data_IF_222919449265
#
_entry.id   IF_222919449265
#
_cell.length_a   1.000
_cell.length_b   1.000
_cell.length_c   1.000
_cell.angle_alpha   90.00
_cell.angle_beta   90.00
_cell.angle_gamma   90.00
#
_symmetry.space_group_name_H-M   'P 1'
#
loop_
_entity.id
_entity.type
_entity.pdbx_description
1 polymer ?
#
# COMPACT_ATOMS: atom_id res chain seq x y z
N UNK A 1 23.16 4.55 6.21
CA UNK A 1 22.40 5.14 5.55
C UNK A 1 22.61 5.09 3.89
N UNK A 2 21.35 4.59 3.34
CA UNK A 2 19.80 4.70 3.29
C UNK A 2 18.96 3.74 2.68
N UNK A 3 18.08 2.93 4.18
CA UNK A 3 16.79 2.15 3.74
C UNK A 3 15.82 2.27 2.82
N UNK A 4 15.98 3.64 2.19
CA UNK A 4 14.91 3.95 1.01
C UNK A 4 14.00 3.20 0.10
N UNK A 5 14.53 1.76 -0.50
CA UNK A 5 14.52 1.29 -2.04
C UNK A 5 12.80 0.19 -1.67
N UNK A 6 12.90 -0.13 0.35
CA UNK A 6 11.65 -1.05 0.31
C UNK A 6 10.76 -0.61 1.15
N UNK A 7 10.49 1.29 1.26
CA UNK A 7 8.95 2.14 1.43
C UNK A 7 8.57 1.81 0.48
N UNK A 8 9.27 2.46 -0.89
CA UNK A 8 7.90 2.43 -2.09
C UNK A 8 8.09 1.39 -2.53
N UNK A 9 7.65 0.03 -2.14
CA UNK A 9 7.25 -1.13 -2.33
C UNK A 9 5.62 -1.03 -1.77
N UNK A 10 5.85 -0.71 -0.57
CA UNK A 10 4.34 -0.55 0.02
C UNK A 10 3.28 0.66 -0.76
N UNK A 11 4.09 1.38 -1.78
CA UNK A 11 3.33 1.91 -2.54
C UNK A 11 2.27 1.30 -3.84
N UNK A 12 2.54 -0.29 -4.35
CA UNK A 12 1.93 -0.38 -5.46
C UNK A 12 0.25 -0.37 -4.94
N UNK A 13 -0.11 -0.79 -3.81
CA UNK A 13 -0.97 -0.48 -3.16
C UNK A 13 -1.58 0.83 -3.23
N UNK A 14 -0.80 1.76 -2.84
CA UNK A 14 -1.67 3.30 -3.59
C UNK A 14 -2.04 3.31 -4.82
N UNK A 15 -1.10 3.03 -5.81
CA UNK A 15 -1.23 3.00 -7.20
C UNK A 15 -2.24 2.37 -7.40
N UNK A 16 -3.04 1.07 -6.81
CA UNK A 16 -3.95 0.60 -7.33
C UNK A 16 -5.25 1.08 -6.65
N UNK A 17 -5.02 1.85 -5.41
CA UNK A 17 -6.16 2.46 -4.69
C UNK A 17 -6.37 3.76 -5.78
N UNK A 18 -5.25 4.47 -6.55
CA UNK A 18 -5.52 5.66 -7.02
C UNK A 18 -6.02 5.48 -8.01
N UNK A 19 -5.54 4.09 -8.90
CA UNK A 19 -6.33 3.82 -10.45
C UNK A 19 -7.97 4.11 -9.87
N UNK A 20 -8.07 3.07 -8.71
CA UNK A 20 -9.92 2.86 -8.80
C UNK A 20 -10.45 3.68 -8.29
N UNK A 21 -10.24 5.20 -7.64
CA UNK A 21 -10.85 6.32 -7.15
C UNK A 21 -10.80 7.22 -8.06
N UNK A 22 -9.97 7.27 -8.98
CA UNK A 22 -9.86 7.93 -10.95
C UNK A 22 -9.99 7.33 -11.81
N UNK A 23 -10.31 6.31 -12.00
CA UNK A 23 -10.73 5.44 -13.28
C UNK A 23 -12.19 6.31 -14.08
N UNK A 24 -13.30 6.70 -13.13
CA UNK A 24 -14.24 7.83 -13.57
C UNK A 24 -13.68 9.09 -14.43
N UNK A 25 -12.50 9.37 -14.09
CA UNK A 25 -11.77 10.71 -14.73
C UNK A 25 -10.97 10.35 -15.94
N UNK A 26 -10.28 9.02 -16.14
CA UNK A 26 -9.49 8.92 -16.63
C UNK A 26 -9.61 7.68 -17.28
N UNK A 27 -8.85 6.79 -18.47
CA UNK A 27 -9.14 5.34 -19.00
C UNK A 27 -8.03 4.79 -17.87
N UNK A 28 -8.50 3.30 -17.84
CA UNK A 28 -7.56 2.39 -16.84
C UNK A 28 -6.31 2.27 -17.30
N UNK A 29 -6.94 1.89 -18.74
CA UNK A 29 -5.16 1.87 -19.41
C UNK A 29 -4.45 2.79 -18.88
N UNK A 30 -4.50 3.80 -19.46
CA UNK A 30 -3.55 5.01 -19.14
C UNK A 30 -3.28 4.86 -17.82
N UNK A 31 -3.78 4.81 -16.66
CA UNK A 31 -3.44 4.92 -15.41
C UNK A 31 -2.27 3.78 -14.95
N UNK A 32 -3.15 2.54 -15.23
CA UNK A 32 -1.62 1.54 -15.51
C UNK A 32 -0.46 2.11 -16.24
N UNK A 33 -0.61 2.69 -17.21
CA UNK A 33 0.67 3.04 -17.81
C UNK A 33 1.30 3.91 -17.03
N UNK A 34 1.29 5.12 -16.41
CA UNK A 34 1.44 6.15 -15.84
C UNK A 34 2.38 5.63 -14.29
N UNK A 35 1.52 4.80 -14.18
CA UNK A 35 1.74 4.32 -12.69
C UNK A 35 3.02 3.10 -13.05
N UNK A 36 2.94 2.69 -13.99
CA UNK A 36 3.95 1.91 -14.12
C UNK A 36 3.26 -0.11 -13.64
N UNK A 37 2.15 0.04 -13.36
CA UNK A 37 1.65 -1.27 -12.96
C UNK A 37 0.70 -2.37 -13.91
N UNK A 38 1.05 -3.68 -13.79
CA UNK A 38 0.18 -4.15 -14.05
C UNK A 38 -1.42 -4.54 -14.34
N UNK A 39 -2.39 -4.41 -15.38
CA UNK A 39 -3.89 -4.74 -14.68
C UNK A 39 -4.19 -6.48 -14.09
N UNK A 40 -3.57 -7.20 -14.26
CA UNK A 40 -3.70 -8.46 -13.78
C UNK A 40 -3.31 -8.05 -12.35
N UNK A 41 -2.47 -7.21 -11.74
CA UNK A 41 -2.22 -6.90 -10.29
C UNK A 41 -3.21 -6.34 -9.30
N UNK A 42 -3.99 -5.90 -10.55
CA UNK A 42 -4.52 -4.83 -10.04
C UNK A 42 -6.70 -5.69 -9.60
N UNK A 43 -6.23 -6.22 -10.56
CA UNK A 43 -7.96 -7.17 -10.24
C UNK A 43 -7.55 -8.26 -9.16
N UNK A 44 -6.13 -8.61 -8.86
CA UNK A 44 -5.72 -9.64 -7.81
C UNK A 44 -6.18 -8.88 -6.73
N UNK A 45 -5.25 -7.86 -6.70
CA UNK A 45 -5.60 -6.89 -5.53
C UNK A 45 -7.19 -6.54 -4.87
N UNK A 46 -7.75 -6.14 -6.27
CA UNK A 46 -9.40 -5.65 -6.40
C UNK A 46 -10.04 -6.90 -5.28
N UNK A 47 -9.75 -8.30 -5.45
CA UNK A 47 -9.88 -9.70 -4.92
C UNK A 47 -9.36 -9.70 -3.47
N UNK A 48 -8.43 -9.51 -3.13
CA UNK A 48 -7.64 -9.23 -1.98
C UNK A 48 -6.97 -8.25 -1.59
N UNK A 49 -7.31 -7.33 -1.27
CA UNK A 49 -6.90 -5.73 -0.84
C UNK A 49 -5.83 -5.42 0.23
N UNK A 50 -5.93 -6.48 0.92
CA UNK A 50 -4.66 -7.13 2.61
C UNK A 50 -4.03 -7.83 2.33
N UNK A 51 -2.74 -8.09 2.10
CA UNK A 51 -2.07 -9.39 1.94
C UNK A 51 -2.04 -10.01 3.28
N UNK A 52 -1.58 -10.94 3.41
CA UNK A 52 -1.48 -11.49 4.73
C UNK A 52 -0.12 -10.99 5.39
N UNK A 53 0.91 -9.98 4.52
CA UNK A 53 2.28 -9.74 5.53
C UNK A 53 1.59 -7.80 5.95
N UNK A 54 0.82 -7.21 5.44
CA UNK A 54 -0.33 -6.46 5.07
C UNK A 54 -0.99 -6.12 6.50
N UNK A 55 -1.38 -7.02 7.20
CA UNK A 55 -2.02 -7.62 8.55
C UNK A 55 -1.21 -7.82 9.55
N UNK A 56 0.26 -8.82 9.06
CA UNK A 56 1.26 -8.62 10.14
C UNK A 56 1.93 -7.22 10.70
N UNK A 57 2.23 -6.42 9.26
CA UNK A 57 2.58 -4.80 9.17
C UNK A 57 1.55 -3.79 10.84
N UNK A 58 0.10 -4.30 10.16
CA UNK A 58 -0.64 -3.40 10.92
C UNK A 58 -0.62 -4.19 12.35
N UNK A 59 -0.60 -5.49 13.10
CA UNK A 59 -0.31 -5.75 13.90
C UNK A 59 0.73 -5.08 14.73
N UNK A 60 1.79 -5.37 14.29
CA UNK A 60 3.07 -5.13 14.40
C UNK A 60 3.40 -3.28 14.65
N UNK A 61 2.30 -2.58 13.90
CA UNK A 61 2.55 -1.18 14.03
C UNK A 61 1.73 -0.71 14.99
N UNK A 62 0.81 -1.44 15.47
CA UNK A 62 -0.20 -1.26 17.03
C UNK A 62 0.74 -1.69 18.00
N UNK A 63 1.56 -2.71 17.88
CA UNK A 63 2.01 -2.72 18.54
C UNK A 63 3.28 -1.75 19.34
N UNK A 64 3.80 -1.72 18.42
CA UNK A 64 5.17 -0.65 18.65
C UNK A 64 4.86 0.69 19.10
N UNK A 65 3.07 1.18 18.89
CA UNK A 65 2.74 2.09 18.93
C UNK A 65 2.42 1.71 20.78
N UNK A 66 1.99 0.63 21.05
CA UNK A 66 1.38 0.36 22.71
C UNK A 66 3.04 0.52 23.56
N UNK A 67 3.95 0.42 22.67
CA UNK A 67 5.04 -0.19 23.66
C UNK A 67 5.68 1.75 23.64
N UNK A 68 5.72 2.19 22.52
CA UNK A 68 5.95 3.79 22.69
C UNK A 68 5.37 4.44 23.80
N UNK A 69 4.04 4.36 23.66
CA UNK A 69 2.81 5.18 25.11
C UNK A 69 3.34 4.30 26.30
N UNK A 70 3.55 3.16 26.33
CA UNK A 70 4.22 2.58 27.84
C UNK A 70 5.39 3.09 27.90
N UNK A 71 5.75 3.55 27.61
CA UNK A 71 7.82 3.84 27.64
C UNK A 71 7.89 5.27 28.12
N UNK A 72 6.53 5.79 28.77
CA UNK A 72 6.65 7.25 29.38
C UNK A 72 7.53 8.67 28.18
N UNK A 73 7.19 8.31 27.28
CA UNK A 73 7.28 9.51 26.10
C UNK A 73 5.88 10.32 25.98
N UNK A 74 5.99 11.54 26.62
CA UNK A 74 4.97 12.44 26.03
C UNK A 74 5.52 13.70 26.41
#
# INVERSE_FOLDING_TARGET
>A
MKKSRGVLLKAVRLRYVFIRDNTGSWSFRLLCWVLDVQPSGFYAWLQQPHSQRHQVDLRLTGQIKQFWLESGCV
#
